data_IF_095814109552
#
_entry.id   IF_095814109552
#
_cell.length_a   1.000
_cell.length_b   1.000
_cell.length_c   1.000
_cell.angle_alpha   90.00
_cell.angle_beta   90.00
_cell.angle_gamma   90.00
#
_symmetry.space_group_name_H-M   'P 1'
#
loop_
_entity.id
_entity.type
_entity.pdbx_description
1 polymer ?
#
# COMPACT_ATOMS: atom_id res chain seq x y z
N UNK A 1 -2.89 -12.10 -30.64
CA UNK A 1 -2.92 -12.26 -29.69
C UNK A 1 -3.16 -13.65 -28.88
N UNK A 2 -2.46 -14.06 -28.46
CA UNK A 2 -2.55 -15.70 -27.63
C UNK A 2 -3.61 -15.83 -26.20
N UNK A 3 -4.90 -15.31 -27.49
CA UNK A 3 -6.01 -15.57 -26.31
C UNK A 3 -6.32 -17.16 -25.32
N UNK A 4 -5.56 -18.10 -25.99
CA UNK A 4 -5.92 -19.45 -25.19
C UNK A 4 -5.41 -19.48 -24.02
N UNK A 5 -3.73 -18.49 -23.58
CA UNK A 5 -3.74 -18.15 -22.43
C UNK A 5 -4.76 -18.05 -20.97
N UNK A 6 -5.43 -17.37 -21.51
CA UNK A 6 -7.18 -17.35 -20.28
C UNK A 6 -7.29 -18.43 -19.87
N UNK A 7 -7.14 -19.77 -20.38
CA UNK A 7 -7.26 -20.91 -20.07
C UNK A 7 -6.99 -21.49 -18.98
N UNK A 8 -5.70 -20.58 -18.36
CA UNK A 8 -4.34 -21.27 -17.32
C UNK A 8 -4.93 -20.32 -15.86
N UNK A 9 -4.59 -20.33 -15.08
CA UNK A 9 -5.21 -19.65 -13.84
C UNK A 9 -3.97 -18.54 -13.95
N UNK A 10 -2.83 -18.55 -13.72
CA UNK A 10 -1.86 -17.40 -13.71
C UNK A 10 -2.58 -15.96 -14.67
N UNK A 11 -2.35 -16.47 -16.11
CA UNK A 11 -3.02 -15.65 -17.10
C UNK A 11 -4.15 -15.12 -16.51
N UNK A 12 -5.44 -15.68 -15.87
CA UNK A 12 -6.48 -15.25 -15.50
C UNK A 12 -6.54 -14.44 -14.21
N UNK A 13 -5.77 -14.61 -12.83
CA UNK A 13 -5.44 -13.99 -12.29
C UNK A 13 -4.73 -12.73 -12.43
N UNK A 14 -3.74 -12.87 -13.02
CA UNK A 14 -2.99 -11.53 -13.73
C UNK A 14 -4.08 -10.45 -14.86
N UNK A 15 -5.08 -11.23 -15.13
CA UNK A 15 -5.57 -10.38 -16.08
C UNK A 15 -6.72 -9.57 -14.96
N UNK A 16 -7.09 -10.30 -14.01
CA UNK A 16 -7.88 -10.16 -12.69
C UNK A 16 -7.48 -8.72 -12.29
N UNK A 17 -6.14 -8.73 -11.65
CA UNK A 17 -5.60 -7.79 -11.14
C UNK A 17 -5.42 -6.76 -11.81
N UNK A 18 -4.96 -6.40 -12.81
CA UNK A 18 -5.15 -5.66 -14.16
C UNK A 18 -6.69 -4.80 -13.81
N UNK A 19 -7.17 -5.82 -14.27
CA UNK A 19 -8.55 -5.04 -14.31
C UNK A 19 -9.23 -4.19 -13.06
N UNK A 20 -8.42 -4.88 -11.74
CA UNK A 20 -9.00 -4.14 -10.37
C UNK A 20 -8.14 -2.60 -10.27
N UNK A 21 -6.84 -3.20 -10.22
CA UNK A 21 -5.72 -2.06 -10.44
C UNK A 21 -6.60 -0.85 -11.52
N UNK A 22 -7.14 -1.42 -12.62
CA UNK A 22 -7.50 0.04 -13.43
C UNK A 22 -8.33 0.86 -12.80
N UNK A 23 -9.01 -0.14 -12.08
CA UNK A 23 -10.30 0.21 -11.44
C UNK A 23 -10.36 1.01 -9.96
N UNK A 24 -9.28 0.91 -9.63
CA UNK A 24 -8.70 1.59 -8.52
C UNK A 24 -8.00 2.88 -8.77
N UNK A 25 -7.20 2.38 -9.86
CA UNK A 25 -6.60 3.68 -10.34
C UNK A 25 -7.43 5.17 -10.46
N UNK A 26 -8.95 4.53 -11.14
CA UNK A 26 -9.73 5.55 -11.58
C UNK A 26 -10.34 6.45 -10.44
N UNK A 27 -10.52 5.58 -9.80
CA UNK A 27 -11.42 5.61 -8.15
C UNK A 27 -10.36 6.52 -7.30
N UNK A 28 -9.51 6.76 -7.32
CA UNK A 28 -8.39 7.50 -6.33
C UNK A 28 -7.95 8.77 -6.94
N UNK A 29 -8.32 9.86 -7.22
CA UNK A 29 -7.62 11.14 -7.36
C UNK A 29 -6.47 11.38 -7.14
N UNK A 30 -5.68 10.79 -6.10
CA UNK A 30 -4.12 11.19 -5.26
C UNK A 30 -3.39 10.73 -6.77
N UNK A 31 -3.83 9.27 -7.08
CA UNK A 31 -2.97 8.70 -8.18
C UNK A 31 -2.87 9.37 -9.62
N UNK A 32 -3.27 10.42 -9.87
CA UNK A 32 -3.73 10.69 -11.29
C UNK A 32 -3.80 12.53 -11.42
N UNK A 33 -5.22 12.85 -10.18
CA UNK A 33 -5.37 14.49 -10.46
C UNK A 33 -3.97 15.78 -10.05
N UNK A 34 -2.92 15.08 -9.88
CA UNK A 34 -1.66 16.00 -9.29
C UNK A 34 -1.10 15.36 -10.36
N UNK A 35 -0.77 15.01 -11.06
CA UNK A 35 0.99 14.06 -11.64
C UNK A 35 1.72 15.35 -12.33
N UNK A 36 1.40 16.39 -12.81
CA UNK A 36 2.19 17.60 -13.06
C UNK A 36 2.35 18.63 -11.86
N UNK A 37 2.19 18.35 -10.68
CA UNK A 37 2.13 19.28 -9.87
C UNK A 37 3.24 18.57 -8.49
N UNK A 38 4.64 19.29 -8.09
CA UNK A 38 5.41 18.59 -6.92
C UNK A 38 4.47 18.59 -6.01
N UNK A 39 3.34 18.84 -5.49
CA UNK A 39 2.61 18.71 -4.32
C UNK A 39 2.08 17.13 -4.23
N UNK A 40 2.18 16.92 -5.76
CA UNK A 40 1.05 15.60 -5.98
C UNK A 40 1.90 14.11 -5.65
N UNK A 41 3.22 14.26 -4.95
CA UNK A 41 4.16 13.55 -4.76
C UNK A 41 4.94 14.03 -3.79
N UNK A 42 5.15 13.12 -3.23
CA UNK A 42 6.92 13.21 -2.11
C UNK A 42 7.32 11.48 -1.94
N UNK A 43 8.66 11.87 -2.03
CA UNK A 43 9.29 10.39 -1.36
C UNK A 43 9.25 9.79 -0.03
N UNK A 44 9.05 9.14 1.02
CA UNK A 44 9.32 8.29 1.85
C UNK A 44 10.74 7.60 1.90
N UNK A 45 10.74 6.83 1.61
CA UNK A 45 12.37 6.53 1.56
C UNK A 45 12.47 5.97 0.15
N UNK A 46 13.80 6.42 -0.32
CA UNK A 46 14.15 6.48 -1.84
C UNK A 46 15.55 5.88 -2.08
N UNK A 47 16.14 5.45 -0.55
CA UNK A 47 17.67 4.84 -0.56
C UNK A 47 17.72 3.92 0.11
N UNK A 48 16.97 3.00 0.51
CA UNK A 48 16.83 1.74 1.18
C UNK A 48 17.50 0.67 0.13
N UNK A 49 18.71 0.86 -0.86
CA UNK A 49 19.07 0.03 -1.42
C UNK A 49 19.31 -1.42 -1.35
N UNK A 50 19.70 -1.29 0.02
CA UNK A 50 19.63 -2.77 1.06
C UNK A 50 19.05 -3.77 1.08
N UNK A 51 17.80 -3.46 1.46
CA UNK A 51 16.29 -3.87 0.85
C UNK A 51 15.33 -4.28 -0.28
N UNK A 52 16.34 -3.11 -1.08
CA UNK A 52 15.72 -2.78 -2.47
C UNK A 52 14.04 -2.33 -1.93
N UNK A 53 13.84 -1.63 -0.90
CA UNK A 53 12.33 -1.13 -1.14
C UNK A 53 12.08 0.24 -1.30
N UNK A 54 11.21 0.94 -1.88
CA UNK A 54 10.46 2.07 -2.72
C UNK A 54 9.36 2.56 -1.91
N UNK A 55 9.16 3.85 -0.96
CA UNK A 55 8.02 4.22 -0.18
C UNK A 55 7.57 5.46 -0.83
N UNK A 56 6.38 5.57 -1.46
CA UNK A 56 6.36 7.25 -1.38
C UNK A 56 4.68 7.85 -1.14
N UNK A 57 4.58 9.04 -0.93
CA UNK A 57 2.70 9.42 -1.03
C UNK A 57 2.59 10.35 -2.29
N UNK A 58 1.53 9.96 -2.33
CA UNK A 58 0.74 10.36 -3.52
C UNK A 58 -0.65 10.85 -2.81
N UNK A 59 -0.69 11.93 -3.45
CA UNK A 59 -1.69 13.51 -3.32
C UNK A 59 -2.68 14.07 -3.80
N UNK A 60 -4.04 14.12 -3.69
CA UNK A 60 -5.07 14.49 -4.54
C UNK A 60 -5.29 16.13 -4.39
N UNK A 61 -6.24 16.79 -4.65
CA UNK A 61 -6.24 18.37 -4.55
C UNK A 61 -7.06 18.99 -3.07
N UNK A 62 -8.30 17.67 -2.50
CA UNK A 62 -8.61 17.93 -1.47
C UNK A 62 -7.44 17.35 -0.38
N UNK A 63 -6.22 16.89 -0.17
CA UNK A 63 -5.02 16.17 0.59
C UNK A 63 -5.70 15.08 0.81
N UNK A 64 -6.19 14.08 0.38
CA UNK A 64 -6.05 12.69 0.23
C UNK A 64 -4.93 12.20 -0.07
N UNK A 65 -4.37 11.22 0.69
CA UNK A 65 -3.26 10.50 0.62
C UNK A 65 -3.19 9.19 0.12
N UNK A 66 -1.93 8.79 -0.72
CA UNK A 66 -1.70 7.04 -0.49
C UNK A 66 -0.44 7.28 -0.47
N UNK A 67 -0.08 5.89 0.11
CA UNK A 67 1.30 5.84 0.40
C UNK A 67 1.53 4.47 -0.36
N UNK A 68 2.45 4.57 -1.00
CA UNK A 68 2.97 3.41 -1.95
C UNK A 68 4.27 2.99 -1.79
N UNK A 69 4.18 1.38 -1.44
CA UNK A 69 5.40 0.95 -0.85
C UNK A 69 5.78 -0.68 -1.99
N UNK A 70 6.93 -0.21 -2.62
CA UNK A 70 7.17 -1.53 -2.94
C UNK A 70 8.52 -2.21 -2.69
N UNK A 71 8.51 -3.46 -2.80
CA UNK A 71 9.74 -4.23 -2.23
C UNK A 71 9.90 -5.24 -3.46
N UNK A 72 10.89 -4.60 -3.72
CA UNK A 72 11.85 -5.44 -5.49
C UNK A 72 12.41 -7.02 -4.86
N UNK A 73 12.70 -7.56 -4.22
CA UNK A 73 12.91 -8.43 -3.62
C UNK A 73 12.24 -9.75 -3.65
N UNK A 74 12.83 -11.09 -3.87
CA UNK A 74 11.81 -12.14 -3.50
C UNK A 74 11.88 -12.60 -2.10
N UNK A 75 12.61 -11.78 -1.31
CA UNK A 75 12.69 -12.39 -0.02
C UNK A 75 11.29 -11.37 0.93
N UNK A 76 10.69 -11.76 1.64
CA UNK A 76 9.74 -10.67 2.88
C UNK A 76 10.64 -10.25 3.77
N UNK A 77 9.67 -9.02 4.04
CA UNK A 77 10.33 -8.30 4.77
C UNK A 77 10.11 -8.08 5.90
N UNK A 78 9.84 -9.05 7.47
CA UNK A 78 8.76 -8.99 8.24
C UNK A 78 9.19 -7.53 8.84
N UNK A 79 8.60 -6.87 9.63
CA UNK A 79 8.40 -5.95 10.72
C UNK A 79 9.41 -5.03 10.20
N UNK A 80 8.57 -4.43 8.92
CA UNK A 80 9.19 -3.58 8.34
C UNK A 80 8.80 -2.21 8.77
N UNK A 81 9.55 -0.95 9.19
CA UNK A 81 9.40 0.17 9.91
C UNK A 81 9.33 1.50 8.96
N UNK A 82 7.91 1.88 8.51
CA UNK A 82 8.13 2.81 7.71
C UNK A 82 7.31 4.15 8.09
N UNK A 83 8.29 5.57 8.06
CA UNK A 83 7.58 6.33 8.71
C UNK A 83 6.87 6.75 7.33
N UNK A 84 5.43 7.47 8.27
CA UNK A 84 4.42 7.77 7.35
C UNK A 84 3.98 9.25 8.38
N UNK A 85 2.63 10.53 7.36
CA UNK A 85 3.03 11.68 7.64
C UNK A 85 2.31 12.15 9.16
N UNK A 86 1.21 11.19 9.50
CA UNK A 86 0.68 11.38 11.09
C UNK A 86 0.33 10.00 11.46
N UNK A 87 0.07 9.99 12.91
CA UNK A 87 -0.35 8.08 13.64
C UNK A 87 -1.48 8.57 13.47
N UNK A 88 -2.12 7.01 14.12
CA UNK A 88 -3.49 6.35 13.28
C UNK A 88 -3.29 5.38 12.66
N UNK A 89 -4.39 4.49 12.28
CA UNK A 89 -4.82 3.56 11.47
C UNK A 89 -4.25 3.26 10.00
N UNK A 90 -3.95 2.38 9.50
CA UNK A 90 -3.88 2.67 8.24
C UNK A 90 -3.95 1.48 7.54
N UNK A 91 -4.86 1.62 6.68
CA UNK A 91 -5.25 0.52 5.94
C UNK A 91 -4.71 0.20 4.66
N UNK A 92 -4.64 -1.38 3.99
CA UNK A 92 -4.48 -1.75 2.93
C UNK A 92 -5.35 -1.45 1.86
N UNK A 93 -5.03 -1.17 0.91
CA UNK A 93 -6.13 -0.47 -0.23
C UNK A 93 -6.26 -1.71 -1.69
N UNK A 94 -4.80 -1.77 -1.41
CA UNK A 94 -3.59 -2.41 -2.85
C UNK A 94 -2.89 -3.41 -2.42
N UNK A 95 -3.20 -4.83 -2.37
CA UNK A 95 -1.92 -5.44 -2.49
C UNK A 95 -2.08 -6.67 -3.42
N UNK A 96 -0.60 -6.20 -3.96
CA UNK A 96 -0.26 -7.35 -5.40
C UNK A 96 0.17 -8.28 -4.85
N UNK A 97 0.32 -9.01 -3.56
CA UNK A 97 0.60 -10.35 -3.40
C UNK A 97 -0.81 -11.20 -2.90
N UNK A 98 -1.95 -10.37 -2.84
CA UNK A 98 -3.07 -11.20 -2.57
C UNK A 98 -3.20 -12.62 -3.33
N UNK A 99 -3.76 -13.47 -2.78
CA UNK A 99 -4.20 -15.20 -3.49
C UNK A 99 -4.75 -14.96 -5.18
N UNK A 100 -5.58 -13.59 -4.24
CA UNK A 100 -6.88 -14.18 -5.63
C UNK A 100 -6.31 -12.70 -7.00
N UNK A 101 -4.79 -12.37 -6.60
CA UNK A 101 -4.54 -11.59 -7.91
C UNK A 101 -2.57 -13.05 -8.36
N UNK A 102 -2.71 -14.36 -7.74
CA UNK A 102 -1.86 -14.94 -7.62
C UNK A 102 -0.55 -15.21 -7.34
N UNK A 103 -0.48 -14.19 -6.46
CA UNK A 103 0.55 -13.84 -4.95
C UNK A 103 0.32 -15.12 -4.17
N UNK A 104 1.31 -14.49 -2.88
CA UNK A 104 1.76 -15.56 -2.33
C UNK A 104 0.67 -16.34 -0.82
N UNK A 105 -0.42 -14.96 -1.00
CA UNK A 105 -0.70 -14.32 0.76
C UNK A 105 -0.10 -14.75 1.58
N UNK A 106 0.90 -13.52 1.61
CA UNK A 106 1.96 -13.26 2.53
C UNK A 106 1.64 -12.35 3.56
N UNK A 107 1.16 -12.23 5.01
CA UNK A 107 0.52 -11.52 5.70
C UNK A 107 1.50 -10.10 5.89
N UNK A 108 0.27 -8.31 5.81
CA UNK A 108 0.76 -7.44 6.09
C UNK A 108 0.80 -7.40 7.79
N UNK A 109 0.39 -8.12 8.35
CA UNK A 109 0.65 -8.02 9.72
C UNK A 109 1.17 -9.19 10.50
N UNK A 110 1.47 -9.08 11.62
CA UNK A 110 2.37 -10.24 12.33
C UNK A 110 1.13 -10.93 12.98
N UNK A 111 0.19 -9.88 13.14
CA UNK A 111 -1.34 -10.40 13.99
C UNK A 111 -2.26 -10.68 12.73
N UNK A 112 -2.80 -11.58 12.49
CA UNK A 112 -3.96 -11.58 11.98
C UNK A 112 -5.34 -10.97 12.13
N UNK A 113 -5.65 -9.98 11.39
CA UNK A 113 -7.29 -9.52 11.58
C UNK A 113 -6.48 -7.81 12.77
N UNK A 114 -5.42 -7.69 12.85
CA UNK A 114 -4.70 -6.51 13.14
C UNK A 114 -4.57 -5.27 12.36
N UNK A 115 -4.81 -4.12 12.41
CA UNK A 115 -5.21 -2.68 11.94
C UNK A 115 -3.33 -2.39 11.78
N UNK A 116 -2.84 -1.08 11.08
CA UNK A 116 -1.43 -1.24 10.97
C UNK A 116 -1.90 0.12 11.45
N UNK A 117 -1.56 -0.05 12.63
CA UNK A 117 -1.43 1.00 13.97
C UNK A 117 -0.23 1.78 13.56
N UNK A 118 -0.37 3.05 13.13
CA UNK A 118 1.34 4.02 13.45
C UNK A 118 0.96 5.03 14.88
N UNK A 119 2.27 4.91 15.16
CA UNK A 119 2.67 5.45 16.30
C UNK A 119 3.71 6.65 16.07
N UNK A 120 3.85 7.92 16.84
CA UNK A 120 4.73 9.17 16.84
C UNK A 120 6.28 8.80 17.04
N UNK A 121 6.93 9.26 16.22
CA UNK A 121 8.30 8.72 15.76
C UNK A 121 8.91 9.59 14.85
N UNK A 122 10.05 9.89 14.41
CA UNK A 122 10.76 10.83 13.56
C UNK A 122 11.74 9.88 12.99
N UNK A 123 10.80 8.73 11.73
CA UNK A 123 11.73 7.75 10.81
C UNK A 123 11.50 8.37 9.11
N UNK A 124 12.28 8.59 8.53
CA UNK A 124 12.36 8.81 7.05
C UNK A 124 12.12 10.12 7.07
N UNK A 125 12.45 11.21 7.80
CA UNK A 125 11.25 12.53 7.79
C UNK A 125 10.14 12.77 8.00
N UNK A 126 9.28 11.23 8.27
CA UNK A 126 8.00 11.79 8.66
C UNK A 126 7.48 11.65 10.44
N UNK A 127 6.79 12.31 10.72
CA UNK A 127 6.24 12.51 12.21
C UNK A 127 5.73 11.41 13.15
N UNK A 128 5.22 10.19 12.12
CA UNK A 128 4.81 9.25 12.61
C UNK A 128 5.53 7.42 11.91
N UNK A 129 5.71 6.54 12.89
CA UNK A 129 5.96 5.58 11.79
C UNK A 129 5.00 4.62 12.33
N UNK A 130 4.72 3.65 11.21
CA UNK A 130 4.06 1.87 11.24
C UNK A 130 5.05 0.92 10.95
N UNK A 131 4.62 -0.14 11.66
CA UNK A 131 5.53 -1.66 10.99
C UNK A 131 4.40 -2.88 10.53
N UNK A 132 4.97 -2.88 9.48
CA UNK A 132 4.20 -3.80 8.70
C UNK A 132 5.12 -4.79 7.92
N UNK A 133 4.66 -5.99 7.40
CA UNK A 133 5.52 -7.07 6.68
C UNK A 133 5.21 -7.14 5.38
N UNK A 134 6.38 -6.55 4.54
CA UNK A 134 6.04 -6.72 3.17
C UNK A 134 6.16 -7.60 2.44
N UNK A 135 5.51 -8.59 1.50
CA UNK A 135 5.34 -9.25 0.92
C UNK A 135 6.46 -9.08 0.19
N UNK A 136 7.10 -10.57 -0.65
CA UNK A 136 7.91 -10.61 -1.65
C UNK A 136 7.16 -10.18 -2.91
N UNK A 137 8.54 -9.40 -3.72
CA UNK A 137 7.90 -8.87 -4.90
C UNK A 137 6.70 -8.42 -4.46
N UNK A 138 6.49 -6.95 -4.39
CA UNK A 138 5.11 -6.39 -3.81
C UNK A 138 5.27 -5.03 -3.93
N UNK A 139 3.85 -4.82 -4.56
CA UNK A 139 3.45 -3.31 -3.91
C UNK A 139 2.20 -3.13 -2.92
N UNK A 140 2.38 -2.58 -2.48
CA UNK A 140 1.17 -2.16 -1.45
C UNK A 140 0.64 -0.40 -1.21
N UNK A 141 -0.43 -0.77 -1.36
CA UNK A 141 -1.28 0.88 -1.51
C UNK A 141 -1.59 1.15 0.04
N UNK A 142 -1.28 1.78 0.98
CA UNK A 142 -1.74 2.31 1.91
C UNK A 142 -2.98 3.82 2.15
N UNK A 143 -3.81 3.70 2.82
CA UNK A 143 -4.56 5.00 3.39
C UNK A 143 -4.65 4.76 4.50
N UNK A 144 -4.88 6.20 5.06
CA UNK A 144 -5.42 6.61 6.44
C UNK A 144 -6.57 6.22 6.39
N UNK A 145 -7.03 5.66 7.75
CA UNK A 145 -8.40 5.46 8.12
C UNK A 145 -8.88 7.19 8.80
N UNK A 146 -9.77 7.22 8.05
CA UNK A 146 -10.55 8.67 8.13
C UNK A 146 -10.88 8.85 9.94
N UNK A 147 -10.60 9.81 10.39
CA UNK A 147 -11.16 10.25 12.06
C UNK A 147 -12.53 9.70 12.47
N UNK A 148 -13.59 9.79 11.15
CA UNK A 148 -15.42 9.69 10.99
C UNK A 148 -15.19 8.12 11.44
N UNK A 149 -14.62 7.24 10.63
CA UNK A 149 -14.53 5.74 10.43
C UNK A 149 -14.20 5.05 11.59
N UNK A 150 -12.72 6.08 12.56
CA UNK A 150 -12.58 5.22 13.89
C UNK A 150 -13.58 5.52 14.63
N UNK A 151 -14.77 6.32 15.22
CA UNK A 151 -15.55 6.31 15.66
C UNK A 151 -17.05 5.71 15.48
N UNK A 152 -17.22 4.73 14.42
CA UNK A 152 -17.70 3.64 14.23
C UNK A 152 -17.86 2.46 15.08
N UNK A 153 -16.39 2.29 14.50
CA UNK A 153 -15.88 0.71 15.54
C UNK A 153 -15.66 0.91 17.04
N UNK A 154 -15.39 2.39 17.61
CA UNK A 154 -15.62 2.12 18.84
C UNK A 154 -17.05 2.45 18.93
N UNK A 155 -18.16 2.19 18.70
CA UNK A 155 -19.59 2.41 19.24
C UNK A 155 -20.40 0.74 19.45
N UNK A 156 -19.57 -0.12 18.25
CA UNK A 156 -20.14 -1.69 18.20
C UNK A 156 -19.17 -2.38 18.89
N UNK A 157 -18.43 -1.95 20.00
CA UNK A 157 -17.21 -3.18 21.22
C UNK A 157 -17.69 -2.57 22.27
#
# INVERSE_FOLDING_TARGET
LEWFLLQYDSHRLLQDFVRRLNHYYLNQPALWEKDSDWDGFSWISADDAENSVYAYIRRDSAGDERIVILNLTPAPLPSYCLGVPSPGVYLVDLNSDDMNYGGSGYPVSSIPGECLQAEKSNLHGQPAQLVIDLPPLSALVLRQKNRNEQKVDNREG
#
